data_IF_632849025986
#
_entry.id   IF_632849025986
#
_cell.length_a   1.000
_cell.length_b   1.000
_cell.length_c   1.000
_cell.angle_alpha   90.00
_cell.angle_beta   90.00
_cell.angle_gamma   90.00
#
_symmetry.space_group_name_H-M   'P 1'
#
loop_
_entity.id
_entity.type
_entity.pdbx_description
1 polymer ?
#
# COMPACT_ATOMS: atom_id res chain seq x y z
N UNK A 1 -30.75 20.83 -11.82
CA UNK A 1 -30.01 19.71 -11.38
C UNK A 1 -30.49 18.15 -12.05
N UNK A 2 -31.86 18.03 -12.04
CA UNK A 2 -32.76 16.76 -11.98
C UNK A 2 -32.40 16.97 -13.67
N UNK A 3 -32.95 17.81 -14.60
CA UNK A 3 -33.15 18.28 -16.32
C UNK A 3 -31.51 18.59 -16.58
N UNK A 4 -30.72 18.43 -15.88
CA UNK A 4 -29.22 18.38 -16.54
C UNK A 4 -28.88 17.01 -16.71
N UNK A 5 -29.33 16.45 -15.50
CA UNK A 5 -28.95 14.43 -15.22
C UNK A 5 -28.95 13.74 -16.12
N UNK A 6 -30.73 14.29 -16.73
CA UNK A 6 -31.72 13.74 -17.67
C UNK A 6 -30.99 14.20 -18.88
N UNK A 7 -30.72 15.04 -19.51
CA UNK A 7 -30.25 15.59 -20.80
C UNK A 7 -28.68 14.75 -21.13
N UNK A 8 -27.64 14.49 -19.96
CA UNK A 8 -26.86 13.73 -19.82
C UNK A 8 -26.70 12.19 -20.03
N UNK A 9 -27.76 11.60 -19.44
CA UNK A 9 -28.02 10.78 -19.50
C UNK A 9 -29.14 9.95 -21.15
N UNK A 10 -29.71 11.04 -21.61
CA UNK A 10 -30.43 10.20 -23.07
C UNK A 10 -29.74 10.04 -23.75
N UNK A 11 -30.03 8.59 -24.66
CA UNK A 11 -29.34 8.14 -25.69
C UNK A 11 -29.09 8.66 -27.09
N UNK A 12 -30.32 9.48 -27.06
CA UNK A 12 -30.97 9.39 -28.74
C UNK A 12 -30.47 11.00 -29.06
N UNK A 13 -29.23 11.27 -28.74
CA UNK A 13 -28.31 12.43 -29.31
C UNK A 13 -26.85 12.43 -29.73
N UNK A 14 -26.81 11.28 -29.91
CA UNK A 14 -24.80 11.30 -31.18
C UNK A 14 -25.09 11.95 -32.00
N UNK A 15 -25.91 12.72 -32.65
CA UNK A 15 -26.10 13.41 -33.76
C UNK A 15 -25.98 14.41 -33.99
N UNK A 16 -25.63 15.60 -33.16
CA UNK A 16 -25.69 16.81 -33.21
C UNK A 16 -24.39 17.24 -32.86
N UNK A 17 -23.22 17.20 -33.14
CA UNK A 17 -21.95 17.78 -32.47
C UNK A 17 -21.62 19.06 -33.52
N UNK A 18 -22.36 20.18 -33.00
CA UNK A 18 -21.22 21.73 -33.00
C UNK A 18 -22.17 22.63 -32.27
N UNK A 19 -21.08 23.69 -31.70
CA UNK A 19 -21.31 24.93 -30.70
C UNK A 19 -22.09 24.57 -29.68
N UNK A 20 -20.97 24.70 -28.66
CA UNK A 20 -20.86 25.76 -27.44
C UNK A 20 -19.36 25.79 -27.26
N UNK A 21 -18.26 26.13 -27.43
CA UNK A 21 -17.01 26.22 -26.54
C UNK A 21 -17.26 27.47 -26.51
N UNK A 22 -17.36 28.07 -24.67
CA UNK A 22 -16.00 28.91 -23.99
C UNK A 22 -16.26 29.59 -22.99
N UNK A 23 -17.89 29.38 -22.56
CA UNK A 23 -18.43 30.48 -21.60
C UNK A 23 -19.14 30.09 -20.39
N UNK A 24 -19.57 28.58 -20.86
CA UNK A 24 -19.72 27.45 -19.60
C UNK A 24 -18.91 26.71 -18.66
N UNK A 25 -17.85 27.02 -19.05
CA UNK A 25 -16.10 25.98 -18.39
C UNK A 25 -15.98 26.38 -17.25
N UNK A 26 -16.37 27.63 -16.78
CA UNK A 26 -15.61 27.97 -15.51
C UNK A 26 -16.76 27.91 -14.50
N UNK A 27 -18.40 28.47 -14.42
CA UNK A 27 -19.73 27.63 -13.62
C UNK A 27 -19.54 26.20 -13.45
N UNK A 28 -18.97 25.11 -14.52
CA UNK A 28 -19.18 23.88 -14.37
C UNK A 28 -18.44 23.13 -13.30
N UNK A 29 -17.20 23.84 -13.59
CA UNK A 29 -16.29 22.88 -12.83
C UNK A 29 -16.35 23.59 -11.43
N UNK A 30 -17.10 24.74 -10.72
CA UNK A 30 -17.49 24.57 -9.29
C UNK A 30 -18.85 24.44 -8.51
N UNK A 31 -19.42 23.64 -9.61
CA UNK A 31 -20.64 22.92 -9.43
C UNK A 31 -20.45 21.34 -9.38
N UNK A 32 -19.68 20.99 -10.28
CA UNK A 32 -18.93 19.69 -10.05
C UNK A 32 -17.78 18.95 -9.18
N UNK A 33 -17.95 20.28 -8.36
CA UNK A 33 -16.59 19.95 -7.10
C UNK A 33 -17.27 20.21 -5.86
N UNK A 34 -18.85 20.53 -6.14
CA UNK A 34 -19.65 20.35 -4.51
C UNK A 34 -19.93 19.25 -3.81
N UNK A 35 -19.67 19.05 -2.32
CA UNK A 35 -19.88 18.05 -1.29
C UNK A 35 -20.73 17.33 -1.62
N UNK A 36 -22.30 17.97 -1.78
CA UNK A 36 -23.49 17.31 -1.82
C UNK A 36 -23.09 16.60 -3.32
N UNK A 37 -22.63 16.91 -4.35
CA UNK A 37 -22.70 16.18 -5.55
C UNK A 37 -21.54 15.12 -5.51
N UNK A 38 -20.72 15.30 -4.99
CA UNK A 38 -20.03 13.96 -4.48
C UNK A 38 -20.31 12.92 -3.46
N UNK A 39 -20.83 13.35 -1.96
CA UNK A 39 -21.89 12.72 -1.82
C UNK A 39 -22.68 11.76 -2.46
N UNK A 40 -23.36 12.43 -3.60
CA UNK A 40 -24.39 11.73 -4.61
C UNK A 40 -23.67 10.82 -5.01
N UNK A 41 -22.68 10.43 -5.96
CA UNK A 41 -22.05 10.30 -6.52
C UNK A 41 -21.28 8.82 -5.65
N UNK A 42 -21.08 9.03 -4.50
CA UNK A 42 -20.75 7.85 -3.50
C UNK A 42 -22.03 7.49 -3.18
N UNK A 43 -22.72 7.62 -3.27
CA UNK A 43 -23.93 7.04 -2.30
C UNK A 43 -24.27 5.69 -3.87
N UNK A 44 -24.25 6.82 -5.59
CA UNK A 44 -24.59 5.98 -6.15
C UNK A 44 -23.35 4.57 -6.66
N UNK A 45 -22.63 4.60 -6.12
CA UNK A 45 -21.58 3.64 -5.97
C UNK A 45 -21.99 2.75 -4.89
N UNK A 46 -22.22 2.43 -3.68
CA UNK A 46 -22.84 2.03 -3.01
C UNK A 46 -23.81 1.00 -3.17
N UNK A 47 -24.35 2.05 -3.98
CA UNK A 47 -26.39 1.00 -3.93
C UNK A 47 -27.30 1.06 -4.96
N UNK A 48 -26.36 1.54 -6.49
CA UNK A 48 -26.90 1.25 -7.64
C UNK A 48 -26.47 -0.02 -8.23
N UNK A 49 -27.00 0.14 -9.41
CA UNK A 49 -26.50 -1.44 -10.58
C UNK A 49 -25.48 -1.15 -10.95
N UNK A 50 -24.71 -1.93 -11.48
CA UNK A 50 -23.06 -1.87 -11.83
C UNK A 50 -22.95 -1.02 -13.25
N UNK A 51 -23.69 -0.73 -14.19
CA UNK A 51 -24.19 0.14 -15.11
C UNK A 51 -23.80 1.80 -14.56
N UNK A 52 -24.60 2.07 -13.73
CA UNK A 52 -24.55 2.94 -13.05
C UNK A 52 -23.13 3.10 -12.00
N UNK A 53 -23.00 2.60 -11.29
CA UNK A 53 -21.59 2.32 -10.75
C UNK A 53 -20.53 2.65 -11.36
N UNK A 54 -20.35 2.43 -12.81
CA UNK A 54 -19.53 2.48 -13.75
C UNK A 54 -19.16 4.00 -14.05
N UNK A 55 -20.88 4.53 -14.52
CA UNK A 55 -20.80 5.56 -14.82
C UNK A 55 -20.66 6.86 -13.69
N UNK A 56 -20.63 6.37 -12.22
CA UNK A 56 -20.15 7.04 -11.24
C UNK A 56 -18.63 7.51 -11.00
N UNK A 57 -18.01 5.66 -11.20
CA UNK A 57 -17.02 6.18 -10.66
C UNK A 57 -16.14 6.65 -12.26
N UNK A 58 -16.63 6.81 -13.20
CA UNK A 58 -16.16 7.40 -14.32
C UNK A 58 -15.76 8.97 -13.85
N UNK A 59 -17.31 9.50 -13.83
CA UNK A 59 -17.69 10.89 -13.75
C UNK A 59 -16.59 11.16 -12.91
N UNK A 60 -16.47 10.78 -11.37
CA UNK A 60 -15.43 10.53 -10.15
C UNK A 60 -13.84 10.98 -10.62
N UNK A 61 -13.47 10.02 -11.88
CA UNK A 61 -12.09 9.75 -11.81
C UNK A 61 -11.72 11.02 -12.98
N UNK A 62 -13.14 11.58 -14.03
CA UNK A 62 -12.72 12.72 -14.54
C UNK A 62 -12.41 14.11 -14.14
N UNK A 63 -13.63 14.83 -12.75
CA UNK A 63 -13.32 14.83 -11.84
C UNK A 63 -12.22 15.20 -11.53
N UNK A 64 -11.54 14.21 -11.04
CA UNK A 64 -10.04 14.22 -10.50
C UNK A 64 -8.72 14.51 -11.32
N UNK A 65 -8.76 14.42 -12.51
CA UNK A 65 -7.98 14.27 -12.99
C UNK A 65 -7.87 16.41 -13.58
N UNK A 66 -9.07 17.15 -12.86
CA UNK A 66 -8.56 18.48 -13.30
C UNK A 66 -8.54 19.19 -11.78
N UNK A 67 -8.23 19.22 -10.90
CA UNK A 67 -7.70 19.49 -9.62
C UNK A 67 -7.94 18.83 -8.31
N UNK A 68 -7.51 19.35 -7.08
CA UNK A 68 -7.50 18.66 -5.86
C UNK A 68 -8.64 19.08 -4.71
N UNK A 69 -9.37 18.11 -5.17
CA UNK A 69 -10.61 18.17 -4.36
C UNK A 69 -10.46 16.41 -3.67
N UNK A 70 -9.39 16.24 -3.19
CA UNK A 70 -9.84 14.70 -2.37
C UNK A 70 -10.24 14.82 -1.08
N UNK A 71 -9.71 16.14 -0.18
CA UNK A 71 -10.27 16.08 0.66
C UNK A 71 -11.46 16.36 1.38
N UNK A 72 -12.44 16.92 0.28
CA UNK A 72 -13.69 16.99 0.29
C UNK A 72 -14.48 15.50 -0.04
N UNK A 73 -13.99 14.55 -0.81
CA UNK A 73 -13.83 13.21 -1.41
C UNK A 73 -13.80 11.91 -0.32
N UNK A 74 -12.62 12.22 0.84
CA UNK A 74 -12.17 11.22 1.58
C UNK A 74 -13.56 11.24 3.24
N UNK A 75 -13.90 12.91 3.06
CA UNK A 75 -14.38 13.16 4.23
C UNK A 75 -16.00 12.35 3.21
N UNK A 76 -16.23 12.10 2.20
CA UNK A 76 -17.68 12.20 1.61
C UNK A 76 -17.66 10.38 1.58
N UNK A 77 -16.77 9.23 2.35
CA UNK A 77 -16.79 8.30 2.43
C UNK A 77 -16.23 7.54 1.25
N UNK A 78 -15.61 7.66 -0.03
CA UNK A 78 -15.37 7.16 -0.81
C UNK A 78 -15.10 5.67 -0.84
N UNK A 79 -14.49 5.39 -0.03
CA UNK A 79 -13.91 3.95 0.28
C UNK A 79 -14.67 3.03 0.74
N UNK A 80 -15.79 3.55 1.31
CA UNK A 80 -17.06 2.48 1.45
C UNK A 80 -17.70 2.34 -0.10
N UNK A 81 -17.83 3.24 -0.66
CA UNK A 81 -18.22 3.28 -1.87
C UNK A 81 -17.54 2.21 -3.27
N UNK A 82 -16.46 2.29 -2.93
CA UNK A 82 -15.42 1.19 -3.49
C UNK A 82 -15.27 0.28 -3.47
N UNK A 83 -15.68 -0.42 -2.19
CA UNK A 83 -15.87 -1.49 -1.16
C UNK A 83 -16.89 -2.57 -1.62
N UNK A 84 -17.86 -1.54 -1.81
CA UNK A 84 -19.34 -2.04 -2.31
C UNK A 84 -19.68 -2.18 -3.56
N UNK A 85 -18.45 -1.59 -4.75
CA UNK A 85 -18.69 -2.25 -6.05
C UNK A 85 -17.45 -3.50 -5.97
N UNK A 86 -16.58 -3.73 -5.08
CA UNK A 86 -15.88 -4.81 -5.43
C UNK A 86 -16.41 -6.30 -4.21
N UNK A 87 -17.59 -5.69 -3.77
CA UNK A 87 -17.95 -7.02 -2.77
C UNK A 87 -19.41 -7.26 -3.53
N UNK A 88 -19.69 -7.14 -5.09
CA UNK A 88 -21.19 -7.51 -5.34
C UNK A 88 -21.29 -8.98 -5.78
N UNK A 89 -22.13 -9.19 -5.32
CA UNK A 89 -22.74 -10.69 -5.26
C UNK A 89 -22.75 -11.54 -6.32
N UNK A 90 -22.65 -10.51 -7.62
CA UNK A 90 -22.59 -11.67 -9.17
C UNK A 90 -20.94 -11.91 -9.11
N UNK A 91 -20.18 -10.71 -8.59
CA UNK A 91 -18.30 -11.95 -8.35
C UNK A 91 -18.26 -13.21 -7.39
N UNK A 92 -19.51 -13.56 -6.62
CA UNK A 92 -19.09 -14.29 -5.54
C UNK A 92 -20.31 -16.08 -6.04
N UNK A 93 -20.93 -16.05 -6.59
CA UNK A 93 -21.65 -16.96 -7.01
C UNK A 93 -21.36 -17.88 -7.64
N UNK A 94 -21.05 -18.50 -6.68
CA UNK A 94 -20.91 -20.66 -7.04
C UNK A 94 -21.26 -21.39 -7.99
N UNK A 95 -21.07 -22.09 -9.03
CA UNK A 95 -21.41 -23.00 -10.03
C UNK A 95 -22.62 -23.51 -9.34
N UNK A 96 -23.83 -23.66 -8.73
CA UNK A 96 -24.83 -23.92 -8.94
C UNK A 96 -26.73 -23.74 -8.89
N UNK A 97 -26.59 -22.51 -9.53
CA UNK A 97 -27.96 -21.63 -9.67
C UNK A 97 -27.75 -20.72 -11.01
N UNK A 98 -28.99 -21.39 -12.15
CA UNK A 98 -29.59 -20.95 -12.90
C UNK A 98 -29.24 -19.59 -13.69
N UNK A 99 -28.27 -19.75 -15.16
CA UNK A 99 -28.64 -18.80 -16.44
C UNK A 99 -27.72 -17.56 -15.69
N UNK A 100 -26.04 -18.15 -15.99
CA UNK A 100 -25.09 -17.24 -16.33
C UNK A 100 -25.78 -15.72 -16.94
N UNK A 101 -25.71 -14.91 -16.27
CA UNK A 101 -26.52 -13.60 -17.08
C UNK A 101 -25.42 -12.66 -17.46
N UNK A 102 -25.20 -12.81 -18.44
CA UNK A 102 -23.55 -12.57 -18.76
C UNK A 102 -23.54 -10.68 -19.25
N UNK A 103 -24.64 -10.45 -19.21
CA UNK A 103 -24.33 -8.78 -19.13
C UNK A 103 -24.57 -8.61 -17.71
N UNK A 104 -24.90 -8.76 -16.68
CA UNK A 104 -24.85 -8.37 -15.37
C UNK A 104 -23.37 -8.86 -15.35
N UNK A 105 -22.55 -10.06 -15.50
CA UNK A 105 -21.35 -10.36 -15.59
C UNK A 105 -20.52 -9.18 -16.14
N UNK A 106 -20.76 -8.62 -17.17
CA UNK A 106 -19.72 -7.89 -18.21
C UNK A 106 -20.06 -6.07 -17.12
N UNK A 107 -21.58 -6.21 -16.72
CA UNK A 107 -21.88 -4.75 -16.16
C UNK A 107 -20.87 -4.65 -14.95
N UNK A 108 -20.87 -5.85 -14.27
CA UNK A 108 -20.14 -5.90 -13.28
C UNK A 108 -18.67 -6.10 -13.11
N UNK A 109 -17.73 -6.60 -14.39
CA UNK A 109 -16.72 -6.12 -14.77
C UNK A 109 -16.27 -5.23 -15.11
N UNK A 110 -16.75 -4.18 -15.82
CA UNK A 110 -17.41 -3.06 -15.98
C UNK A 110 -16.75 -1.92 -14.60
N UNK A 111 -17.69 -2.14 -14.14
CA UNK A 111 -18.22 -1.78 -12.88
C UNK A 111 -16.73 -1.70 -11.82
N UNK A 112 -16.00 -2.48 -11.63
CA UNK A 112 -14.85 -3.14 -11.16
C UNK A 112 -13.79 -2.56 -11.52
N UNK A 113 -13.21 -2.03 -13.03
CA UNK A 113 -12.67 -1.90 -13.79
C UNK A 113 -12.31 -0.52 -13.38
N UNK A 114 -13.40 0.32 -13.36
CA UNK A 114 -13.81 1.53 -13.17
C UNK A 114 -13.13 1.94 -11.76
N UNK A 115 -13.95 1.05 -11.00
CA UNK A 115 -13.75 1.77 -9.53
C UNK A 115 -12.04 0.92 -9.26
N UNK A 116 -11.56 -0.02 -10.08
CA UNK A 116 -10.12 0.02 -9.91
C UNK A 116 -8.83 1.53 -10.59
N UNK A 117 -9.99 1.82 -11.58
CA UNK A 117 -8.83 2.67 -12.19
C UNK A 117 -9.12 4.02 -10.97
N UNK A 118 -10.25 4.43 -10.81
CA UNK A 118 -10.24 5.45 -9.86
C UNK A 118 -9.81 4.86 -8.53
N UNK A 119 -9.61 4.38 -8.05
CA UNK A 119 -8.90 3.78 -6.28
C UNK A 119 -7.40 3.65 -6.89
N UNK A 120 -6.87 3.20 -8.42
CA UNK A 120 -5.45 3.95 -8.27
C UNK A 120 -4.82 4.75 -8.71
N UNK A 121 -5.70 5.89 -9.20
CA UNK A 121 -6.06 7.44 -9.34
C UNK A 121 -5.94 8.08 -7.75
N UNK A 122 -6.54 7.72 -6.88
CA UNK A 122 -6.89 7.60 -5.66
C UNK A 122 -5.13 7.70 -4.68
N UNK A 123 -4.69 6.62 -5.45
CA UNK A 123 -3.54 6.14 -4.67
C UNK A 123 -2.21 6.86 -5.10
N UNK A 124 -2.52 7.59 -6.03
CA UNK A 124 -1.51 8.61 -6.55
C UNK A 124 -1.26 10.22 -5.54
N UNK A 125 -1.97 9.81 -4.50
CA UNK A 125 -2.05 11.02 -3.52
C UNK A 125 -2.08 10.59 -2.14
N UNK A 126 -1.08 11.21 -1.58
CA UNK A 126 -0.36 11.24 -0.08
C UNK A 126 -1.62 11.23 1.09
N UNK A 127 -2.51 12.12 1.08
CA UNK A 127 -3.86 11.75 2.10
C UNK A 127 -4.49 10.81 2.35
N UNK A 128 -4.31 10.22 0.88
CA UNK A 128 -5.42 8.74 0.70
C UNK A 128 -4.69 7.69 1.51
N UNK A 129 -3.38 7.16 1.27
CA UNK A 129 -2.55 6.83 2.09
C UNK A 129 -2.96 6.43 3.19
N UNK A 130 -2.99 7.24 3.79
CA UNK A 130 -3.02 7.53 5.68
C UNK A 130 -4.33 7.03 5.81
N UNK A 131 -5.35 7.25 4.87
CA UNK A 131 -6.72 6.64 5.25
C UNK A 131 -7.11 5.13 4.65
N UNK A 132 -6.58 4.59 3.36
CA UNK A 132 -7.27 3.22 3.06
C UNK A 132 -6.62 2.43 3.86
N UNK A 133 -7.80 1.90 4.05
CA UNK A 133 -7.41 0.40 4.58
C UNK A 133 -6.81 -0.63 3.33
N UNK A 134 -5.91 -0.45 2.81
CA UNK A 134 -5.06 -1.30 2.43
C UNK A 134 -5.34 -2.66 2.24
N UNK A 135 -5.60 -3.38 3.52
CA UNK A 135 -5.41 -5.08 3.72
C UNK A 135 -6.85 -5.48 2.92
N UNK A 136 -7.42 -4.57 3.26
CA UNK A 136 -9.07 -5.15 2.96
C UNK A 136 -9.43 -5.04 1.45
N UNK A 137 -8.70 -3.65 0.78
CA UNK A 137 -8.64 -3.66 -0.89
C UNK A 137 -7.81 -5.13 -1.32
N UNK A 138 -6.79 -4.90 -0.81
CA UNK A 138 -5.85 -6.23 -0.91
C UNK A 138 -6.66 -7.50 -1.41
N UNK A 139 -7.08 -8.00 -0.38
CA UNK A 139 -8.16 -8.85 -0.10
C UNK A 139 -9.40 -8.71 -1.53
N UNK A 140 -10.22 -7.96 -1.57
CA UNK A 140 -10.97 -7.58 -2.37
C UNK A 140 -10.54 -8.00 -3.69
N UNK A 141 -9.58 -6.94 -4.46
CA UNK A 141 -8.89 -7.34 -5.80
C UNK A 141 -8.36 -8.61 -6.03
N UNK A 142 -7.66 -9.04 -4.71
CA UNK A 142 -7.35 -11.04 -4.83
C UNK A 142 -8.49 -11.87 -5.08
N UNK A 143 -9.88 -11.54 -4.68
CA UNK A 143 -11.14 -12.48 -4.89
C UNK A 143 -11.29 -11.83 -5.91
N UNK A 144 -11.50 -11.16 -6.71
CA UNK A 144 -11.96 -10.32 -7.88
C UNK A 144 -11.31 -11.27 -9.24
N UNK A 145 -9.69 -11.05 -9.02
CA UNK A 145 -8.62 -11.86 -9.78
C UNK A 145 -8.86 -13.08 -9.97
N UNK A 146 -9.48 -13.94 -9.09
CA UNK A 146 -10.08 -15.50 -8.82
C UNK A 146 -11.20 -15.45 -9.58
N UNK A 147 -12.07 -14.04 -9.59
CA UNK A 147 -13.38 -14.23 -10.04
C UNK A 147 -13.63 -14.99 -11.42
N UNK A 148 -15.02 -14.83 -11.95
CA UNK A 148 -15.48 -15.03 -13.12
C UNK A 148 -15.52 -13.95 -14.19
N UNK A 149 -15.10 -12.42 -13.64
CA UNK A 149 -14.94 -11.40 -14.44
C UNK A 149 -14.21 -11.83 -15.51
N UNK A 150 -14.36 -11.16 -17.13
CA UNK A 150 -13.95 -10.69 -18.20
C UNK A 150 -12.16 -10.71 -17.87
N UNK A 151 -11.03 -11.37 -19.07
CA UNK A 151 -10.20 -11.23 -18.66
C UNK A 151 -9.53 -9.36 -18.88
N UNK A 152 -10.25 -9.12 -19.79
CA UNK A 152 -10.00 -7.54 -19.92
C UNK A 152 -10.23 -6.69 -18.98
N UNK A 153 -10.69 -6.83 -18.06
CA UNK A 153 -11.17 -5.99 -17.31
C UNK A 153 -10.20 -6.25 -15.98
N UNK A 154 -9.68 -7.86 -15.68
CA UNK A 154 -8.86 -7.86 -14.94
C UNK A 154 -7.20 -7.16 -14.94
N UNK A 155 -7.18 -6.64 -15.93
CA UNK A 155 -5.73 -5.25 -16.16
C UNK A 155 -5.86 -4.22 -15.27
N UNK A 156 -6.86 -3.54 -14.95
CA UNK A 156 -7.00 -2.29 -13.92
C UNK A 156 -7.09 -3.18 -12.75
N UNK A 157 -7.68 -4.25 -12.42
CA UNK A 157 -7.58 -4.57 -11.31
C UNK A 157 -6.15 -5.34 -10.67
N UNK A 158 -5.51 -5.92 -11.33
CA UNK A 158 -4.01 -6.00 -11.27
C UNK A 158 -3.12 -5.30 -11.54
N UNK A 159 -3.17 -4.11 -12.28
CA UNK A 159 -2.85 -3.06 -11.78
C UNK A 159 -2.49 -1.99 -10.43
N UNK A 160 -3.72 -1.97 -10.11
CA UNK A 160 -4.46 -1.62 -8.76
C UNK A 160 -3.63 -2.61 -7.41
N UNK A 161 -3.89 -3.71 -7.90
CA UNK A 161 -3.46 -4.61 -6.52
C UNK A 161 -1.66 -4.24 -6.48
N UNK A 162 -0.84 -4.11 -7.42
CA UNK A 162 0.56 -3.99 -7.73
C UNK A 162 0.76 -2.70 -7.19
N UNK A 163 -0.20 -1.50 -7.17
CA UNK A 163 0.33 -0.20 -6.63
C UNK A 163 0.02 -0.67 -5.18
N UNK A 164 -0.56 -0.72 -4.59
CA UNK A 164 -1.57 -0.93 -3.16
C UNK A 164 -0.76 -1.84 -2.83
N UNK A 165 -0.11 -3.13 -3.47
CA UNK A 165 1.36 -4.29 -2.64
C UNK A 165 2.68 -3.11 -3.02
N UNK A 166 2.92 -2.08 -3.65
CA UNK A 166 3.97 -1.44 -3.46
C UNK A 166 3.81 0.08 -2.75
N UNK A 167 2.62 0.37 -2.21
CA UNK A 167 2.21 1.23 -0.85
C UNK A 167 1.98 0.47 0.49
N UNK A 168 1.32 -0.67 -0.05
CA UNK A 168 1.85 -1.80 1.40
C UNK A 168 3.48 -2.65 2.13
N UNK A 169 4.39 -2.39 1.06
CA UNK A 169 5.27 -2.83 1.54
C UNK A 169 5.50 -1.81 2.50
N UNK A 170 5.14 -0.72 3.42
CA UNK A 170 5.78 -0.25 3.98
C UNK A 170 4.84 -0.55 5.93
N UNK A 171 3.55 -2.03 4.91
CA UNK A 171 2.43 -2.30 6.48
C UNK A 171 2.76 -3.54 6.27
N UNK A 172 3.79 -4.77 6.34
CA UNK A 172 3.64 -6.11 6.18
C UNK A 172 2.73 -6.36 7.40
N UNK A 173 1.66 -6.85 6.35
CA UNK A 173 1.14 -7.93 7.13
C UNK A 173 1.05 -8.92 8.13
N UNK A 174 1.96 -8.78 9.23
CA UNK A 174 2.09 -10.08 10.37
C UNK A 174 1.81 -11.23 9.95
N UNK A 175 0.28 -11.20 9.63
CA UNK A 175 -0.65 -12.60 9.61
C UNK A 175 -0.81 -12.90 8.14
N UNK A 176 0.00 -13.26 7.15
CA UNK A 176 -0.03 -13.42 6.07
C UNK A 176 0.89 -14.47 5.99
N UNK A 177 0.87 -15.88 5.87
CA UNK A 177 2.15 -17.17 6.02
C UNK A 177 2.92 -16.88 5.34
N UNK A 178 2.14 -16.28 3.27
CA UNK A 178 2.79 -15.64 2.72
C UNK A 178 4.15 -15.25 2.35
N UNK A 179 3.07 -14.16 2.87
CA UNK A 179 4.18 -12.58 3.36
C UNK A 179 5.06 -12.45 3.95
N UNK A 180 4.99 -13.56 5.49
CA UNK A 180 6.47 -13.89 6.29
C UNK A 180 7.23 -14.98 5.70
N UNK A 181 7.27 -15.64 4.77
CA UNK A 181 8.01 -16.48 3.64
C UNK A 181 9.00 -15.75 2.42
N UNK A 182 8.08 -15.26 2.21
CA UNK A 182 8.70 -13.90 0.96
C UNK A 182 9.38 -12.91 2.11
N UNK A 183 9.00 -12.89 3.04
CA UNK A 183 10.49 -11.59 3.81
C UNK A 183 11.40 -12.47 4.49
N UNK A 184 11.30 -13.34 5.08
CA UNK A 184 12.43 -14.28 4.91
C UNK A 184 12.90 -14.73 4.20
N UNK A 185 12.43 -15.26 2.91
CA UNK A 185 13.77 -16.31 1.88
C UNK A 185 14.03 -14.86 1.02
N UNK A 186 13.15 -13.91 0.88
CA UNK A 186 13.79 -12.64 -0.26
C UNK A 186 13.68 -11.66 -0.05
N UNK A 187 13.49 -11.11 0.91
CA UNK A 187 13.59 -9.33 1.76
C UNK A 187 14.50 -9.22 2.63
N UNK A 188 14.36 -9.85 3.73
CA UNK A 188 16.12 -9.80 4.00
C UNK A 188 16.90 -10.17 3.34
N UNK A 189 17.54 -11.15 3.00
CA UNK A 189 18.64 -11.56 2.12
C UNK A 189 19.23 -10.32 0.88
N UNK A 190 17.99 -9.85 0.11
CA UNK A 190 18.58 -8.82 -0.42
C UNK A 190 18.60 -7.28 0.26
N UNK A 191 17.96 -7.26 1.49
CA UNK A 191 18.17 -6.13 2.42
C UNK A 191 19.60 -6.10 2.88
N UNK A 192 20.12 -7.32 3.48
CA UNK A 192 21.72 -7.76 3.77
C UNK A 192 22.53 -7.07 2.67
N UNK A 193 22.18 -7.53 1.56
CA UNK A 193 22.96 -7.25 0.35
C UNK A 193 23.07 -5.87 0.24
N UNK A 194 21.91 -5.19 -0.07
CA UNK A 194 22.09 -3.60 -0.29
C UNK A 194 22.71 -3.08 0.93
N UNK A 195 22.69 -3.51 1.77
CA UNK A 195 23.60 -2.73 3.15
C UNK A 195 24.73 -3.17 3.21
N UNK A 196 25.38 -3.87 2.41
CA UNK A 196 26.72 -4.51 2.20
C UNK A 196 27.46 -4.04 0.98
N UNK A 197 26.63 -3.96 -0.01
CA UNK A 197 27.03 -3.52 -1.38
C UNK A 197 27.32 -2.16 -1.92
N UNK A 198 26.15 -1.25 -1.01
CA UNK A 198 25.57 0.49 -1.30
C UNK A 198 26.95 1.10 -1.06
N UNK A 199 26.87 1.67 -2.08
CA UNK A 199 28.06 3.09 -2.35
C UNK A 199 27.14 4.49 -1.29
N UNK A 200 25.63 4.18 -1.39
CA UNK A 200 25.06 5.65 -0.99
C UNK A 200 24.63 5.24 0.28
N UNK A 201 25.33 6.49 0.88
CA UNK A 201 24.76 6.07 2.76
C UNK A 201 23.27 6.45 2.88
N UNK A 202 22.42 6.86 1.84
CA UNK A 202 21.02 7.15 1.70
C UNK A 202 20.35 5.44 1.74
N UNK A 203 20.88 5.19 0.47
CA UNK A 203 20.27 3.63 0.07
C UNK A 203 20.82 2.63 1.42
N UNK A 204 21.99 2.60 2.07
CA UNK A 204 22.13 1.77 3.08
C UNK A 204 21.38 2.25 4.58
N UNK A 205 21.29 3.54 4.88
CA UNK A 205 20.39 3.56 5.65
C UNK A 205 18.91 3.20 5.51
N UNK A 206 18.31 3.38 4.37
CA UNK A 206 16.87 3.29 3.92
C UNK A 206 16.71 1.53 4.08
N UNK A 207 17.57 0.89 3.76
CA UNK A 207 17.59 -0.77 4.17
C UNK A 207 18.07 -1.22 5.58
N UNK A 208 18.52 -0.07 6.40
CA UNK A 208 18.59 -0.91 7.54
C UNK A 208 17.52 -0.47 8.45
N UNK A 209 17.09 0.74 8.10
CA UNK A 209 15.68 1.20 8.88
C UNK A 209 14.50 0.25 8.45
N UNK A 210 14.40 -0.48 7.23
CA UNK A 210 13.50 -1.11 6.76
C UNK A 210 13.45 -2.39 7.42
N UNK A 211 15.18 -3.25 7.34
CA UNK A 211 15.30 -4.42 8.11
C UNK A 211 14.97 -4.19 9.89
N UNK A 212 15.38 -3.02 10.58
CA UNK A 212 14.80 -2.70 11.68
C UNK A 212 13.14 -3.00 12.36
N UNK A 213 12.31 -2.13 11.23
CA UNK A 213 10.77 -2.30 11.26
C UNK A 213 10.52 -3.94 11.26
N UNK A 214 11.00 -4.39 10.55
CA UNK A 214 10.69 -6.00 9.78
C UNK A 214 10.92 -6.64 11.27
N UNK A 215 11.80 -6.34 11.79
CA UNK A 215 12.27 -7.47 13.32
C UNK A 215 12.06 -6.66 14.60
N UNK A 216 11.36 -5.47 14.04
CA UNK A 216 10.56 -5.09 15.68
C UNK A 216 9.12 -5.31 15.31
N UNK A 217 8.47 -5.58 14.06
CA UNK A 217 7.66 -6.17 13.91
C UNK A 217 6.73 -7.68 14.65
N UNK A 218 8.26 -8.26 14.93
CA UNK A 218 8.46 -9.76 15.96
C UNK A 218 7.77 -10.83 14.67
N UNK A 219 7.72 -10.44 13.62
CA UNK A 219 7.53 -11.98 12.59
C UNK A 219 9.06 -12.67 12.71
N UNK A 220 8.08 -13.97 13.31
CA UNK A 220 9.07 -15.14 13.14
C UNK A 220 9.94 -15.78 12.51
N UNK A 221 10.88 -16.21 13.09
CA UNK A 221 11.98 -16.80 12.47
C UNK A 221 12.96 -15.24 11.99
N UNK A 222 12.15 -14.18 11.69
CA UNK A 222 13.27 -13.04 11.47
C UNK A 222 14.45 -12.52 11.93
N UNK A 223 14.71 -12.82 13.01
CA UNK A 223 16.23 -12.70 13.83
C UNK A 223 17.21 -13.32 13.22
N UNK A 224 16.56 -15.08 13.08
CA UNK A 224 17.15 -16.22 12.29
C UNK A 224 17.57 -16.10 10.97
N UNK A 225 16.90 -15.51 10.07
CA UNK A 225 17.01 -15.33 9.08
C UNK A 225 18.43 -14.34 8.54
N UNK A 226 18.62 -13.15 9.85
CA UNK A 226 18.90 -11.75 9.50
C UNK A 226 20.62 -12.88 9.65
N UNK A 227 20.23 -14.00 11.25
CA UNK A 227 21.75 -13.98 11.24
C UNK A 227 22.39 -15.05 10.28
N UNK A 228 21.44 -16.10 9.79
CA UNK A 228 22.19 -16.99 8.57
C UNK A 228 22.71 -16.31 7.34
N UNK A 229 21.87 -14.81 6.85
CA UNK A 229 22.71 -14.10 5.99
C UNK A 229 23.82 -13.47 6.20
N UNK A 230 24.65 -13.80 7.59
CA UNK A 230 25.33 -12.96 8.04
C UNK A 230 25.50 -11.72 7.65
N UNK A 231 24.21 -11.57 8.40
CA UNK A 231 23.48 -9.56 9.17
C UNK A 231 24.02 -9.08 9.83
N UNK A 232 24.82 -10.11 11.04
CA UNK A 232 25.17 -9.10 12.62
C UNK A 232 26.65 -9.07 12.27
N UNK A 233 27.67 -9.37 11.27
CA UNK A 233 28.78 -8.53 10.57
C UNK A 233 28.89 -7.26 10.03
N UNK A 234 27.79 -7.33 9.17
CA UNK A 234 27.24 -6.09 8.09
C UNK A 234 26.59 -4.99 9.28
N UNK A 235 26.02 -5.17 10.45
CA UNK A 235 25.34 -4.47 10.87
C UNK A 235 26.23 -4.11 11.74
N UNK A 236 27.62 -4.28 12.39
CA UNK A 236 28.13 -4.15 13.34
C UNK A 236 29.42 -3.35 12.19
N UNK A 237 29.48 -3.73 10.74
CA UNK A 237 30.55 -2.60 9.89
C UNK A 237 29.46 -0.82 10.21
N UNK A 238 28.06 -1.43 10.07
CA UNK A 238 27.29 -0.05 10.10
C UNK A 238 27.47 0.57 11.14
N UNK A 239 27.70 -0.27 12.41
CA UNK A 239 27.51 0.92 13.81
C UNK A 239 28.90 1.73 13.77
N UNK A 240 30.06 1.81 13.36
CA UNK A 240 31.26 2.04 13.15
C UNK A 240 31.46 3.25 11.95
N UNK A 241 30.37 2.89 10.91
CA UNK A 241 30.58 3.88 9.32
C UNK A 241 29.40 4.77 8.89
N UNK A 242 27.97 3.84 9.77
CA UNK A 242 27.04 4.44 9.26
C UNK A 242 26.16 5.77 9.77
N UNK A 243 25.68 6.08 8.91
CA UNK A 243 25.17 7.52 9.15
C UNK A 243 24.21 7.12 10.94
N UNK A 244 24.19 8.51 11.34
CA UNK A 244 23.39 8.51 12.91
C UNK A 244 21.86 7.91 12.87
N UNK A 245 20.94 7.43 11.79
CA UNK A 245 19.99 6.90 11.87
C UNK A 245 20.09 5.55 11.63
N UNK A 246 21.27 5.19 10.89
CA UNK A 246 21.39 3.88 10.20
C UNK A 246 22.37 3.19 11.46
N UNK A 247 23.09 3.74 12.19
CA UNK A 247 23.61 3.18 14.00
C UNK A 247 22.65 3.20 14.86
N UNK A 248 21.64 3.72 14.83
CA UNK A 248 20.52 3.40 15.49
C UNK A 248 19.49 2.84 14.92
N UNK A 249 19.06 2.34 13.84
CA UNK A 249 18.40 1.13 13.53
C UNK A 249 19.56 -0.31 13.51
N UNK A 250 20.45 0.20 13.32
CA UNK A 250 21.54 -1.41 13.76
C UNK A 250 21.63 -1.83 15.11
N UNK A 251 21.69 -0.65 16.01
CA UNK A 251 21.77 -0.95 17.23
C UNK A 251 20.58 -1.61 17.55
N UNK A 252 19.33 -0.98 17.25
CA UNK A 252 17.92 -1.81 17.20
C UNK A 252 17.72 -3.66 17.08
N UNK A 253 18.42 -3.62 15.48
CA UNK A 253 18.30 -5.06 15.44
C UNK A 253 19.34 -5.86 16.06
N UNK A 254 20.44 -5.51 16.18
CA UNK A 254 21.59 -6.20 16.98
C UNK A 254 21.07 -6.35 18.48
N UNK A 255 20.48 -5.63 19.10
CA UNK A 255 19.62 -5.67 20.07
C UNK A 255 18.28 -6.84 20.64
N UNK A 256 17.47 -6.79 19.26
CA UNK A 256 16.61 -8.10 19.22
C UNK A 256 17.51 -9.58 19.31
N UNK A 257 18.63 -9.45 18.13
CA UNK A 257 19.14 -10.39 17.42
C UNK A 257 19.95 -11.31 19.14
N UNK A 258 20.25 -10.11 19.94
CA UNK A 258 21.19 -10.61 21.36
C UNK A 258 19.94 -11.07 22.76
N UNK A 259 18.88 -10.96 21.98
CA UNK A 259 17.91 -11.79 23.08
C UNK A 259 17.66 -12.99 22.86
N UNK A 260 18.59 -13.54 21.62
CA UNK A 260 18.94 -15.07 21.65
C UNK A 260 20.51 -15.33 21.77
N UNK A 261 20.50 -16.24 22.81
CA UNK A 261 22.14 -16.54 23.30
C UNK A 261 23.03 -17.10 22.15
N UNK A 262 22.40 -18.08 21.16
CA UNK A 262 22.79 -18.50 19.96
C UNK A 262 23.82 -17.49 19.31
N UNK A 263 23.14 -16.04 18.91
CA UNK A 263 23.83 -14.98 18.19
C UNK A 263 24.68 -14.49 18.65
N UNK A 264 25.53 -14.66 20.48
CA UNK A 264 26.14 -13.60 21.51
C UNK A 264 27.84 -13.61 20.46
N UNK A 265 27.93 -15.03 20.22
CA UNK A 265 29.18 -15.10 20.15
C UNK A 265 29.60 -14.83 18.50
N UNK A 266 28.74 -14.69 17.58
CA UNK A 266 29.10 -13.98 16.54
C UNK A 266 28.66 -12.65 16.60
N UNK A 267 27.83 -11.89 17.38
CA UNK A 267 27.90 -10.30 17.19
C UNK A 267 29.35 -10.49 18.22
N UNK A 268 29.79 -11.12 18.92
CA UNK A 268 31.08 -10.98 19.88
C UNK A 268 32.54 -10.78 19.04
N UNK A 269 32.33 -11.55 18.13
CA UNK A 269 33.55 -12.42 16.96
C UNK A 269 33.24 -11.29 15.85
N UNK A 270 32.37 -10.22 15.36
CA UNK A 270 32.01 -9.49 14.80
C UNK A 270 32.62 -7.96 15.25
N UNK A 271 33.10 -8.12 16.59
CA UNK A 271 34.01 -6.79 17.25
C UNK A 271 32.73 -5.61 17.66
N UNK A 272 31.93 -6.15 18.29
CA UNK A 272 30.61 -5.15 18.06
C UNK A 272 31.34 -4.53 20.30
N UNK A 273 31.74 -5.03 20.76
CA UNK A 273 32.25 -4.92 21.64
C UNK A 273 33.26 -3.42 21.84
N UNK A 274 34.39 -3.15 21.04
CA UNK A 274 34.53 -1.93 21.08
C UNK A 274 34.31 -1.12 20.82
N UNK A 275 32.99 -1.03 19.51
CA UNK A 275 31.97 -0.08 18.40
C UNK A 275 31.25 0.24 19.76
N UNK A 276 30.59 -0.68 20.43
CA UNK A 276 29.74 -0.51 21.31
C UNK A 276 30.00 0.47 22.63
N UNK A 277 31.43 0.21 23.09
CA UNK A 277 32.23 1.32 24.16
C UNK A 277 32.72 2.56 23.84
N UNK A 278 32.74 2.87 22.67
CA UNK A 278 32.62 4.40 22.09
C UNK A 278 31.67 4.79 22.30
N UNK A 279 30.77 3.84 21.15
CA UNK A 279 29.05 4.74 21.51
C UNK A 279 28.27 4.93 22.32
N UNK A 280 28.62 4.34 23.92
CA UNK A 280 28.25 4.32 25.01
C UNK A 280 29.37 6.00 25.46
N UNK A 281 30.50 5.73 25.27
CA UNK A 281 31.39 7.23 25.65
C UNK A 281 31.05 8.09 25.13
N UNK A 282 30.64 8.47 24.17
CA UNK A 282 30.29 9.54 22.86
C UNK A 282 29.04 9.99 23.57
N UNK A 283 27.97 9.53 24.42
CA UNK A 283 26.92 10.53 24.89
C UNK A 283 26.06 10.39 24.25
N UNK A 284 26.09 10.27 22.71
CA UNK A 284 24.91 10.25 21.72
C UNK A 284 23.43 9.80 22.24
N UNK A 285 22.35 10.37 21.65
CA UNK A 285 20.96 9.44 22.39
C UNK A 285 20.84 8.27 21.75
N UNK A 286 21.62 7.50 20.88
CA UNK A 286 21.69 5.94 21.32
C UNK A 286 22.59 4.78 22.41
N UNK A 287 22.80 5.91 23.42
CA UNK A 287 24.07 5.41 23.89
C UNK A 287 23.68 4.57 25.35
N UNK A 288 21.99 4.49 25.52
CA UNK A 288 21.23 4.01 26.03
C UNK A 288 20.81 2.25 25.67
N UNK A 289 20.72 2.15 24.02
CA UNK A 289 20.37 1.08 23.48
C UNK A 289 21.61 0.37 23.49
N UNK A 290 23.32 1.22 23.16
CA UNK A 290 24.49 0.43 22.87
C UNK A 290 24.55 -0.70 24.03
N UNK A 291 24.77 0.61 25.52
CA UNK A 291 24.77 -0.27 26.58
C UNK A 291 23.83 -1.38 27.33
N UNK A 292 22.67 -1.10 26.58
CA UNK A 292 21.69 -2.62 27.07
C UNK A 292 22.14 -3.93 26.43
N UNK A 293 22.45 -3.48 24.95
CA UNK A 293 23.21 -4.63 23.85
C UNK A 293 24.56 -4.72 24.64
N UNK A 294 25.03 -4.06 24.88
CA UNK A 294 26.67 -4.38 25.87
C UNK A 294 26.25 -5.59 27.12
N UNK A 295 25.49 -5.17 27.67
CA UNK A 295 24.82 -5.91 29.19
C UNK A 295 24.29 -7.00 29.00
N UNK A 296 23.60 -7.57 27.33
CA UNK A 296 22.92 -8.83 26.69
C UNK A 296 24.36 -9.90 26.22
N UNK A 297 25.36 -9.06 26.37
CA UNK A 297 26.49 -9.80 25.45
C UNK A 297 27.50 -10.74 26.71
N UNK A 298 27.86 -11.89 26.79
CA UNK A 298 28.57 -12.37 28.03
C UNK A 298 29.66 -11.55 27.89
N UNK A 299 30.25 -11.26 28.87
CA UNK A 299 31.76 -10.47 29.29
C UNK A 299 32.77 -11.36 29.47
#
# INVERSE_FOLDING_TARGET
IIDILARILDPSREMASSELTSSTHANAEGVLADSTFLSCLVDILKTSNPNLQTKAASILNFIFTNKPCIEKLISSDIQSGLEAVFQQKSLLETEYDTEVNILELEEAGAAVSAASRLLTKLLDHQQFHQTVNSYNFTQLLRAILSSRIPLQFKNWVAACLVKLGALSNRHLDIEDPINMEVTLYETIPRLIQQIKGSLSQQVQEAAVVELQRIISQGVVDSTRAVASEGGIFVLVEVLGNGSSKAVEASLGVLYNLSMDEENHAAIIAAGAVPVLRKLVNSQKPDWMLALRLLRNLPT
#
